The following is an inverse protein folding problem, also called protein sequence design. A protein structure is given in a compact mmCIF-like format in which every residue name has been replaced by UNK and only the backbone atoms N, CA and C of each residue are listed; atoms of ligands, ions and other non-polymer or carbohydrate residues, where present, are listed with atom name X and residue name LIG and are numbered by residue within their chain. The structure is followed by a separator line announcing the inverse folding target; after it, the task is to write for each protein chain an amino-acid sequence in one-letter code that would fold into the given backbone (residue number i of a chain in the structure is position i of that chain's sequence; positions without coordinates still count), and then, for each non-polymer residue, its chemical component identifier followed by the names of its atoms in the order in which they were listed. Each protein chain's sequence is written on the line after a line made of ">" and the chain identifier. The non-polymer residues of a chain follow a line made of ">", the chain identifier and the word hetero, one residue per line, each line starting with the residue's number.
data_IF_962489789360
#
_entry.id   IF_962489789360
#
_cell.length_a   1.000
_cell.length_b   1.000
_cell.length_c   1.000
_cell.angle_alpha   90.00
_cell.angle_beta   90.00
_cell.angle_gamma   90.00
#
_symmetry.space_group_name_H-M   'P 1'
#
loop_
_entity.id
_entity.type
_entity.pdbx_description
1 polymer ?
#
# COMPACT_ATOMS: atom_id res chain seq x y z
N UNK A 1 4.13 -18.17 6.61
CA UNK A 1 3.09 -16.77 6.75
C UNK A 1 3.58 -16.29 8.03
N UNK A 2 4.09 -15.52 8.57
CA UNK A 2 3.46 -14.43 10.18
C UNK A 2 2.19 -14.76 10.21
N UNK A 3 1.56 -14.63 11.54
CA UNK A 3 0.13 -14.61 11.67
C UNK A 3 0.33 -13.12 13.01
N UNK A 4 -0.76 -12.18 12.53
CA UNK A 4 -0.69 -10.87 13.31
C UNK A 4 -2.21 -11.17 13.58
N UNK A 5 -2.40 -10.75 15.00
CA UNK A 5 -3.44 -10.62 15.94
C UNK A 5 -3.93 -8.63 15.75
N UNK A 6 -5.03 -8.40 15.17
CA UNK A 6 -5.12 -6.71 15.32
C UNK A 6 -6.96 -6.30 15.96
N UNK A 7 -6.93 -5.75 16.52
CA UNK A 7 -8.35 -5.14 16.66
C UNK A 7 -8.77 -4.37 16.21
N UNK A 8 -10.12 -4.88 15.57
CA UNK A 8 -10.92 -4.27 14.42
C UNK A 8 -12.15 -4.15 15.29
N UNK A 9 -12.91 -3.05 14.95
CA UNK A 9 -14.65 -2.75 15.50
C UNK A 9 -15.45 -3.55 15.04
N UNK A 10 -16.56 -4.15 15.74
CA UNK A 10 -17.21 -4.73 14.46
C UNK A 10 -17.58 -4.34 13.56
N UNK A 11 -17.85 -2.90 13.27
CA UNK A 11 -18.58 -2.74 11.97
C UNK A 11 -17.53 -2.77 10.74
N UNK A 12 -16.11 -2.68 11.00
CA UNK A 12 -15.16 -2.83 9.97
C UNK A 12 -15.03 -4.66 9.51
N UNK A 13 -14.97 -5.40 10.58
CA UNK A 13 -15.44 -6.40 10.62
C UNK A 13 -16.31 -6.91 9.63
N UNK A 14 -18.00 -6.66 9.79
CA UNK A 14 -18.75 -6.56 9.34
C UNK A 14 -18.76 -6.11 7.71
N UNK A 15 -18.27 -5.28 7.51
CA UNK A 15 -17.91 -4.43 6.24
C UNK A 15 -17.22 -5.49 5.17
N UNK A 16 -16.09 -5.68 6.22
CA UNK A 16 -15.39 -6.69 5.21
C UNK A 16 -15.61 -8.24 5.05
N UNK A 17 -16.79 -8.66 5.74
CA UNK A 17 -17.38 -9.64 5.02
C UNK A 17 -18.16 -9.38 4.09
N UNK A 18 -18.95 -8.21 4.02
CA UNK A 18 -19.69 -8.46 2.94
C UNK A 18 -18.58 -8.07 1.48
N UNK A 19 -17.92 -7.06 1.92
CA UNK A 19 -17.55 -7.48 0.69
C UNK A 19 -16.25 -8.28 0.09
N UNK A 20 -15.99 -9.53 1.05
CA UNK A 20 -15.34 -10.32 0.33
C UNK A 20 -16.33 -11.63 0.03
N UNK A 21 -17.69 -11.39 0.41
CA UNK A 21 -19.01 -12.34 -0.38
C UNK A 21 -19.26 -11.60 -1.73
N UNK A 22 -19.24 -9.89 -1.63
CA UNK A 22 -19.32 -9.16 -2.80
C UNK A 22 -17.87 -9.99 -3.68
N UNK A 23 -17.34 -10.06 -3.42
CA UNK A 23 -15.89 -10.33 -4.47
C UNK A 23 -15.61 -11.67 -4.91
N UNK A 24 -16.32 -12.67 -4.13
CA UNK A 24 -16.04 -14.34 -4.24
C UNK A 24 -14.96 -14.60 -3.13
N UNK A 25 -14.32 -13.96 -2.34
CA UNK A 25 -13.01 -13.72 -1.84
C UNK A 25 -12.73 -14.22 -0.81
N UNK A 26 -12.37 -14.85 0.24
CA UNK A 26 -12.04 -14.85 1.42
C UNK A 26 -11.85 -13.26 2.14
N UNK A 27 -12.32 -13.34 3.54
CA UNK A 27 -11.89 -11.85 3.97
C UNK A 27 -10.36 -11.95 4.22
N UNK A 28 -9.59 -12.67 4.52
CA UNK A 28 -7.74 -12.97 4.67
C UNK A 28 -7.37 -12.27 3.15
N UNK A 29 -8.31 -12.95 1.80
CA UNK A 29 -7.33 -12.23 0.55
C UNK A 29 -7.75 -11.17 0.55
N UNK A 30 -9.32 -10.23 0.93
CA UNK A 30 -9.27 -9.52 0.70
C UNK A 30 -8.37 -8.25 1.50
N UNK A 31 -7.90 -9.25 2.40
CA UNK A 31 -7.05 -7.82 3.47
C UNK A 31 -5.77 -8.16 3.01
N UNK A 32 -5.03 -9.02 2.88
CA UNK A 32 -3.75 -9.17 1.77
C UNK A 32 -3.77 -7.94 0.20
N UNK A 33 -4.46 -8.06 -0.37
CA UNK A 33 -5.10 -7.21 -1.63
C UNK A 33 -4.80 -6.52 -0.62
N UNK A 34 -5.59 -5.71 0.08
CA UNK A 34 -5.51 -4.08 0.68
C UNK A 34 -4.20 -4.04 0.66
N UNK A 35 -3.39 -4.76 2.01
CA UNK A 35 -2.05 -4.17 2.03
C UNK A 35 -0.91 -4.21 0.83
N UNK A 36 -1.46 -4.86 0.24
CA UNK A 36 -0.30 -4.68 -1.39
C UNK A 36 -0.98 -3.66 -1.67
N UNK A 37 -2.20 -2.98 -2.40
CA UNK A 37 -2.55 -1.78 -2.31
C UNK A 37 -2.45 -0.67 -2.07
N UNK A 38 -1.97 -0.71 -0.60
CA UNK A 38 -1.61 0.44 0.58
C UNK A 38 0.15 0.58 0.18
N UNK A 39 0.41 -0.65 0.03
CA UNK A 39 1.86 -0.33 0.30
C UNK A 39 2.26 -0.09 -1.13
N UNK A 40 1.48 -0.27 -2.24
CA UNK A 40 1.85 0.53 -3.66
C UNK A 40 1.77 1.89 -3.53
N UNK A 41 0.58 2.54 -2.89
CA UNK A 41 -0.04 3.81 -3.04
C UNK A 41 1.17 4.57 -1.99
N UNK A 42 1.85 3.93 -0.31
CA UNK A 42 2.53 4.60 -0.50
C UNK A 42 4.16 4.73 -0.99
N UNK A 43 4.19 3.93 -2.20
CA UNK A 43 5.32 3.95 -2.39
C UNK A 43 5.45 4.89 -3.67
N UNK A 44 3.94 5.03 -4.21
CA UNK A 44 4.01 6.06 -5.24
C UNK A 44 4.26 7.48 -5.05
N UNK A 45 3.59 7.62 -3.55
CA UNK A 45 3.83 8.96 -2.75
C UNK A 45 4.44 9.33 -2.05
N UNK A 46 5.98 8.66 -1.81
CA UNK A 46 6.93 8.72 -1.01
C UNK A 46 7.93 9.28 -2.11
N UNK A 47 9.21 10.35 -1.60
CA UNK A 47 9.72 10.99 -1.85
C UNK A 47 10.74 10.03 -3.01
N UNK A 48 10.49 8.97 -2.91
CA UNK A 48 11.11 7.85 -3.62
C UNK A 48 11.08 8.01 -5.09
N UNK A 49 10.34 8.42 -5.65
CA UNK A 49 9.90 9.45 -6.56
C UNK A 49 11.00 10.13 -7.64
N UNK A 50 11.53 11.37 -6.70
CA UNK A 50 13.01 12.05 -6.93
C UNK A 50 14.03 11.40 -6.41
N UNK A 51 14.17 9.96 -6.15
CA UNK A 51 15.40 9.81 -5.77
C UNK A 51 16.20 9.38 -7.60
N UNK A 52 17.32 10.29 -7.79
CA UNK A 52 17.81 10.02 -8.84
C UNK A 52 17.53 11.74 -9.95
N UNK A 53 16.79 12.22 -9.84
CA UNK A 53 16.48 14.09 -10.16
C UNK A 53 17.91 14.81 -10.20
N UNK A 54 18.49 14.49 -8.94
CA UNK A 54 20.19 15.17 -8.81
C UNK A 54 21.01 14.39 -9.31
N UNK A 55 21.35 13.55 -9.94
CA UNK A 55 22.13 12.76 -11.05
C UNK A 55 22.40 13.15 -11.85
N UNK A 56 21.74 13.77 -12.80
CA UNK A 56 21.73 14.12 -13.89
C UNK A 56 22.28 15.74 -13.79
N UNK A 57 22.42 16.34 -13.10
CA UNK A 57 22.85 17.71 -12.88
C UNK A 57 24.38 18.10 -12.91
N UNK A 58 25.05 17.85 -14.08
CA UNK A 58 26.51 18.36 -14.05
C UNK A 58 26.52 19.73 -13.46
N UNK A 59 27.14 19.89 -12.65
CA UNK A 59 27.50 21.60 -12.03
C UNK A 59 27.57 22.34 -13.53
N UNK A 60 27.06 23.23 -13.96
CA UNK A 60 27.63 24.24 -14.69
C UNK A 60 28.63 24.48 -14.42
N UNK A 61 30.12 24.27 -14.74
CA UNK A 61 31.53 24.67 -14.75
C UNK A 61 31.06 26.31 -15.30
N UNK A 62 30.90 27.14 -14.76
CA UNK A 62 31.10 28.62 -15.38
C UNK A 62 32.50 28.81 -15.82
N UNK A 63 31.94 29.28 -17.67
CA UNK A 63 32.93 30.13 -17.93
C UNK A 63 32.37 31.76 -18.77
#
# INVERSE_FOLDING_TARGET
>A
MPRILVDLADEDVAWLDRRAAAEGKSRAAVLRDAVAAYRAEVQAGGIERYFGIWQGRSHGEGE
#
